data_IF_637210413966
#
_entry.id   IF_637210413966
#
_cell.length_a   1.000
_cell.length_b   1.000
_cell.length_c   1.000
_cell.angle_alpha   90.00
_cell.angle_beta   90.00
_cell.angle_gamma   90.00
#
_symmetry.space_group_name_H-M   'P 1'
#
loop_
_entity.id
_entity.type
_entity.pdbx_description
1 polymer ?
#
# COMPACT_ATOMS: atom_id res chain seq x y z
N UNK A 1 -14.48 3.53 16.15
CA UNK A 1 -13.43 2.87 16.10
C UNK A 1 -13.42 2.69 17.96
N UNK A 2 -12.74 1.35 18.10
CA UNK A 2 -12.16 1.36 19.62
C UNK A 2 -11.12 2.13 20.57
N UNK A 3 -10.84 2.52 21.25
CA UNK A 3 -9.68 3.04 21.70
C UNK A 3 -7.98 1.93 21.77
N UNK A 4 -8.70 0.59 21.71
CA UNK A 4 -7.10 -0.02 21.21
C UNK A 4 -7.64 -1.15 20.14
N UNK A 5 -7.03 -1.75 19.67
CA UNK A 5 -7.29 -2.83 18.62
C UNK A 5 -6.62 -4.21 19.08
N UNK A 6 -7.82 -4.96 19.32
CA UNK A 6 -7.16 -6.77 19.53
C UNK A 6 -6.66 -7.23 18.41
N UNK A 7 -5.57 -7.86 18.46
CA UNK A 7 -4.66 -8.14 17.59
C UNK A 7 -3.93 -9.94 18.25
N UNK A 8 -4.87 -10.76 17.14
CA UNK A 8 -3.94 -12.21 16.81
C UNK A 8 -3.04 -12.20 15.92
N UNK A 9 -1.84 -13.26 16.68
CA UNK A 9 -0.98 -13.21 15.59
C UNK A 9 -0.89 -14.66 15.61
N UNK A 10 -0.46 -15.16 14.76
CA UNK A 10 -0.85 -16.78 14.30
C UNK A 10 0.25 -17.40 13.81
N UNK A 11 0.63 -18.42 14.86
CA UNK A 11 1.70 -19.01 14.12
C UNK A 11 1.22 -20.32 13.03
N UNK A 12 1.01 -20.12 11.68
CA UNK A 12 0.77 -21.05 10.48
C UNK A 12 1.70 -21.38 10.12
N UNK A 13 3.08 -21.79 10.72
CA UNK A 13 4.29 -22.23 10.33
C UNK A 13 4.51 -23.80 11.17
N UNK A 14 5.80 -24.13 10.30
CA UNK A 14 6.23 -25.40 11.40
C UNK A 14 7.59 -24.55 12.03
N UNK A 15 7.71 -23.42 12.41
CA UNK A 15 8.72 -22.90 12.97
C UNK A 15 8.24 -22.72 14.67
N UNK A 16 9.21 -22.55 15.55
CA UNK A 16 8.92 -22.71 17.04
C UNK A 16 9.55 -21.24 17.90
N UNK A 17 9.89 -20.84 16.39
CA UNK A 17 11.29 -19.36 17.25
C UNK A 17 10.65 -17.98 16.53
N UNK A 18 9.79 -18.31 16.09
CA UNK A 18 8.91 -16.91 15.46
C UNK A 18 8.61 -16.11 16.80
N UNK A 19 9.16 -14.23 16.30
CA UNK A 19 9.22 -13.59 17.12
C UNK A 19 8.15 -12.56 16.73
N UNK A 20 7.57 -11.65 17.07
CA UNK A 20 6.79 -10.15 16.43
C UNK A 20 7.40 -8.83 17.44
N UNK A 21 7.16 -7.76 16.75
CA UNK A 21 6.96 -6.81 17.14
C UNK A 21 6.47 -5.41 17.11
N UNK A 22 5.87 -4.37 17.37
CA UNK A 22 4.90 -3.55 16.95
C UNK A 22 5.70 -2.17 17.21
N UNK A 23 5.61 -1.37 15.71
CA UNK A 23 6.24 -0.36 15.66
C UNK A 23 5.39 1.23 15.42
N UNK A 24 5.49 2.39 15.85
CA UNK A 24 4.81 3.77 15.47
C UNK A 24 4.70 4.51 16.41
N UNK A 25 4.00 5.17 15.42
CA UNK A 25 3.41 6.40 16.46
C UNK A 25 2.41 6.60 17.34
N UNK A 26 1.94 6.44 18.57
CA UNK A 26 1.01 6.51 19.27
C UNK A 26 0.31 7.75 19.30
N UNK A 27 -0.61 7.74 18.43
CA UNK A 27 -1.79 8.88 18.69
C UNK A 27 -2.28 9.61 19.55
N UNK A 28 -2.45 8.56 20.43
CA UNK A 28 -3.44 8.75 22.01
C UNK A 28 -2.23 9.73 23.09
N UNK A 29 -1.19 9.04 22.92
CA UNK A 29 0.12 9.97 23.34
C UNK A 29 0.83 10.87 22.86
N UNK A 30 0.04 11.87 22.57
CA UNK A 30 0.77 12.96 21.88
C UNK A 30 1.62 12.86 20.54
N UNK A 31 1.35 11.46 19.84
CA UNK A 31 2.21 11.32 18.64
C UNK A 31 3.50 10.98 18.78
N UNK A 32 3.94 10.38 19.86
CA UNK A 32 5.28 9.80 20.23
C UNK A 32 5.75 8.23 19.60
N UNK A 33 6.75 8.49 18.92
CA UNK A 33 7.07 7.41 18.65
C UNK A 33 7.07 6.09 19.62
N UNK A 34 6.76 4.73 19.26
CA UNK A 34 6.44 3.84 20.75
C UNK A 34 6.92 2.53 19.91
N UNK A 35 6.98 1.29 20.81
CA UNK A 35 7.29 -0.10 20.33
C UNK A 35 6.21 -0.77 21.57
N UNK A 36 5.35 -2.03 21.41
CA UNK A 36 4.79 -2.81 22.09
C UNK A 36 5.93 -3.28 22.83
N UNK A 37 5.60 -3.51 24.22
CA UNK A 37 7.10 -4.47 24.95
C UNK A 37 5.99 -5.79 24.75
N UNK A 38 7.32 -6.62 25.30
CA UNK A 38 7.26 -8.00 24.86
C UNK A 38 5.71 -8.70 25.72
N UNK A 39 5.54 -8.72 26.62
CA UNK A 39 4.13 -8.56 26.85
C UNK A 39 2.56 -8.10 26.10
N UNK A 40 2.60 -7.74 25.30
CA UNK A 40 1.77 -7.87 24.00
C UNK A 40 0.59 -6.20 24.33
N UNK A 41 1.17 -5.53 25.34
CA UNK A 41 -0.19 -4.22 25.88
C UNK A 41 0.97 -3.55 26.27
N UNK A 42 1.62 -3.11 26.98
CA UNK A 42 2.38 -2.00 27.15
C UNK A 42 3.21 -1.06 26.25
N UNK A 43 3.04 -0.14 26.42
CA UNK A 43 4.08 0.85 25.38
C UNK A 43 5.15 1.18 26.03
N UNK A 44 6.24 0.79 24.74
CA UNK A 44 7.82 1.50 25.15
C UNK A 44 8.05 2.66 24.28
N UNK A 45 8.29 3.75 25.46
CA UNK A 45 8.86 5.17 24.75
C UNK A 45 10.20 5.74 24.78
N UNK A 46 10.76 4.85 23.53
CA UNK A 46 12.68 5.49 23.65
C UNK A 46 13.09 6.71 23.83
N UNK A 47 13.60 7.15 24.74
CA UNK A 47 13.78 8.40 25.50
C UNK A 47 15.49 8.46 25.64
N UNK A 48 16.23 9.57 25.33
CA UNK A 48 17.35 10.13 25.47
C UNK A 48 18.59 8.63 25.19
N UNK A 49 18.73 8.04 23.80
CA UNK A 49 20.15 7.27 23.28
C UNK A 49 20.69 8.09 23.29
N UNK A 50 21.77 7.62 24.08
CA UNK A 50 23.49 8.23 24.27
C UNK A 50 23.68 8.33 23.33
N UNK A 51 23.51 7.71 22.20
CA UNK A 51 24.64 7.80 20.96
C UNK A 51 24.06 6.95 19.87
N UNK A 52 24.51 7.50 18.19
CA UNK A 52 23.91 7.22 16.98
C UNK A 52 23.93 5.32 17.36
N UNK A 53 22.64 4.66 17.01
CA UNK A 53 22.85 3.06 16.80
C UNK A 53 22.70 2.41 18.30
N UNK A 54 22.14 3.16 19.31
CA UNK A 54 21.55 2.61 20.79
C UNK A 54 20.90 1.85 20.66
N UNK A 55 21.34 0.80 21.50
CA UNK A 55 19.94 -0.72 21.51
C UNK A 55 19.03 -0.17 22.13
N UNK A 56 17.63 -0.68 21.95
CA UNK A 56 16.65 -0.82 22.83
C UNK A 56 16.85 -1.25 24.14
N UNK A 57 15.93 -0.45 25.70
CA UNK A 57 16.57 -0.81 27.12
C UNK A 57 15.44 -1.52 27.23
N UNK A 58 14.21 -1.96 26.41
CA UNK A 58 13.31 -2.90 26.67
C UNK A 58 13.13 -3.99 25.78
N UNK A 59 13.03 -5.20 26.56
CA UNK A 59 12.65 -6.40 25.19
C UNK A 59 11.30 -5.81 24.80
N UNK A 60 11.06 -5.47 23.41
CA UNK A 60 9.93 -5.66 22.78
C UNK A 60 9.70 -7.24 21.68
N UNK A 61 10.45 -8.17 21.86
CA UNK A 61 9.96 -8.91 21.48
C UNK A 61 8.65 -10.29 21.67
N UNK A 62 7.89 -10.36 20.85
CA UNK A 62 6.65 -10.98 21.54
C UNK A 62 6.66 -12.43 20.84
N UNK A 63 6.99 -13.20 21.79
CA UNK A 63 7.07 -14.57 21.29
C UNK A 63 5.70 -15.17 20.61
N UNK A 64 5.36 -15.91 18.94
CA UNK A 64 4.52 -16.40 18.38
C UNK A 64 4.05 -17.86 19.19
N UNK A 65 4.76 -18.62 19.63
CA UNK A 65 4.51 -19.59 20.25
C UNK A 65 5.03 -20.99 19.55
N UNK A 66 4.95 -22.08 19.80
CA UNK A 66 4.86 -23.33 18.70
C UNK A 66 3.90 -23.33 17.34
N UNK A 67 4.07 -23.87 16.60
CA UNK A 67 3.45 -24.33 15.77
C UNK A 67 1.89 -24.08 15.86
N UNK A 68 1.00 -23.39 15.38
CA UNK A 68 -0.60 -23.37 15.49
C UNK A 68 -0.71 -22.73 16.90
N UNK A 69 0.13 -22.17 17.74
CA UNK A 69 -0.35 -21.07 18.37
C UNK A 69 -0.96 -19.83 18.38
N UNK A 70 -1.63 -19.09 19.00
CA UNK A 70 -1.82 -17.66 18.53
C UNK A 70 -1.87 -16.81 20.17
N UNK A 71 -1.16 -15.70 19.54
CA UNK A 71 -0.50 -14.61 20.55
C UNK A 71 -1.57 -13.49 20.70
N UNK A 72 -2.10 -13.27 21.95
CA UNK A 72 -3.40 -12.11 21.44
C UNK A 72 -2.56 -11.15 22.13
N UNK A 73 -2.42 -10.00 21.14
CA UNK A 73 -1.63 -8.53 22.06
C UNK A 73 -2.89 -7.12 21.81
N UNK A 74 -2.28 -6.49 22.48
CA UNK A 74 -3.73 -4.83 22.41
C UNK A 74 -2.67 -4.07 21.83
N UNK A 75 -3.08 -3.37 20.57
CA UNK A 75 -2.47 -1.75 20.24
C UNK A 75 -3.46 -1.14 20.64
N UNK A 76 -2.67 0.20 20.83
CA UNK A 76 -3.41 0.72 20.78
C UNK A 76 -3.90 2.02 19.51
N UNK A 77 -4.39 2.93 19.29
CA UNK A 77 -4.53 3.81 18.19
C UNK A 77 -3.25 4.33 17.71
N UNK A 78 -2.51 3.73 16.70
CA UNK A 78 -1.07 4.53 16.03
C UNK A 78 -1.05 4.25 14.40
N UNK A 79 -0.41 5.52 14.43
CA UNK A 79 -0.36 5.56 12.46
C UNK A 79 0.92 5.49 12.38
N UNK A 80 0.95 5.11 11.33
CA UNK A 80 2.04 4.36 10.32
C UNK A 80 2.77 3.03 11.26
N UNK A 81 2.01 2.36 11.88
CA UNK A 81 2.47 1.23 12.24
C UNK A 81 3.03 -0.06 11.22
N UNK A 82 3.70 -0.75 12.12
CA UNK A 82 4.40 -2.34 11.86
C UNK A 82 4.42 -2.95 12.40
N UNK A 83 3.92 -4.23 12.10
CA UNK A 83 3.91 -5.41 12.93
C UNK A 83 4.88 -6.17 11.90
N UNK A 84 6.63 -6.49 12.47
CA UNK A 84 7.29 -7.33 12.21
C UNK A 84 7.44 -8.43 12.89
N UNK A 85 7.70 -9.52 11.59
CA UNK A 85 7.53 -10.69 11.93
C UNK A 85 9.06 -11.27 12.08
N UNK A 86 9.65 -12.02 12.40
CA UNK A 86 10.96 -12.72 12.08
C UNK A 86 11.13 -13.95 12.61
N UNK A 87 11.69 -14.53 12.00
CA UNK A 87 12.79 -15.96 12.45
C UNK A 87 13.84 -15.86 13.18
N UNK A 88 13.57 -16.07 14.22
CA UNK A 88 14.38 -15.31 15.20
C UNK A 88 14.31 -14.44 15.84
N UNK A 89 14.82 -13.26 16.67
CA UNK A 89 14.92 -12.05 16.87
C UNK A 89 15.17 -10.67 15.73
N UNK A 90 14.99 -9.89 15.80
CA UNK A 90 15.02 -8.79 15.43
C UNK A 90 15.83 -7.58 16.32
N UNK A 91 16.87 -6.94 15.80
CA UNK A 91 17.63 -5.79 16.76
C UNK A 91 17.30 -4.40 15.81
N UNK A 92 16.38 -3.85 17.05
CA UNK A 92 16.61 -2.87 16.49
C UNK A 92 17.08 -1.16 17.20
N UNK A 93 17.30 -0.53 16.56
CA UNK A 93 18.28 0.88 16.92
C UNK A 93 17.81 1.75 17.49
N UNK A 94 18.53 2.85 17.86
CA UNK A 94 17.94 3.78 18.41
C UNK A 94 18.84 5.48 17.77
N UNK A 95 18.42 6.26 17.28
CA UNK A 95 19.66 8.04 17.17
C UNK A 95 18.97 8.72 18.25
N UNK A 96 20.07 9.66 18.20
CA UNK A 96 19.45 10.77 19.40
C UNK A 96 18.50 11.74 18.76
N UNK A 97 17.43 12.08 19.35
CA UNK A 97 16.27 12.30 19.07
C UNK A 97 14.70 11.37 18.96
N UNK A 98 15.25 10.64 19.28
CA UNK A 98 14.01 9.62 20.32
C UNK A 98 14.06 9.06 18.16
N UNK A 99 14.70 8.75 17.85
CA UNK A 99 14.30 8.52 16.57
C UNK A 99 14.59 6.47 16.51
N UNK A 100 13.65 5.36 15.92
CA UNK A 100 13.51 4.56 15.63
C UNK A 100 14.79 4.47 14.28
N UNK A 101 15.82 3.46 14.14
CA UNK A 101 16.55 2.85 13.47
C UNK A 101 15.99 1.49 13.08
N UNK A 102 15.01 1.19 12.04
CA UNK A 102 14.23 0.08 11.66
C UNK A 102 14.93 -0.91 11.18
N UNK A 103 15.23 -2.29 10.97
CA UNK A 103 15.47 -3.32 10.23
C UNK A 103 15.77 -2.43 8.78
N UNK A 104 17.11 -2.84 8.50
CA UNK A 104 17.44 -2.53 6.54
C UNK A 104 17.65 -4.11 6.08
N UNK A 105 17.10 -4.07 4.99
CA UNK A 105 17.53 -5.19 4.30
C UNK A 105 18.61 -4.92 3.42
N UNK A 106 18.88 -3.76 2.95
CA UNK A 106 19.70 -2.94 2.10
C UNK A 106 21.33 -2.66 2.29
N UNK A 107 21.44 -2.26 3.53
CA UNK A 107 22.93 -2.34 3.89
C UNK A 107 22.87 -3.45 4.45
N UNK A 108 24.48 -4.47 3.97
CA UNK A 108 24.85 -5.41 3.90
C UNK A 108 25.52 -5.71 5.66
N UNK A 109 25.95 -4.71 5.95
CA UNK A 109 26.64 -4.46 7.52
C UNK A 109 24.97 -4.24 8.35
N UNK A 110 23.69 -4.06 8.45
CA UNK A 110 23.04 -4.18 9.43
C UNK A 110 22.97 -5.66 9.98
N UNK A 111 22.64 -5.40 11.44
CA UNK A 111 22.36 -6.88 12.02
C UNK A 111 21.43 -7.74 11.99
N UNK A 112 20.38 -7.08 11.33
CA UNK A 112 19.55 -8.07 10.56
C UNK A 112 19.31 -8.37 9.02
N UNK A 113 20.45 -7.91 8.29
CA UNK A 113 20.78 -8.33 6.74
C UNK A 113 20.77 -10.15 6.80
N UNK A 114 20.76 -11.04 7.82
CA UNK A 114 20.84 -12.69 7.44
C UNK A 114 19.36 -13.09 7.93
N UNK A 115 18.73 -12.21 8.77
CA UNK A 115 17.22 -12.80 9.30
C UNK A 115 16.00 -12.85 8.19
N UNK A 116 16.06 -13.44 8.29
CA UNK A 116 14.12 -13.82 7.95
C UNK A 116 13.12 -13.17 8.22
N UNK A 117 12.72 -11.88 8.12
CA UNK A 117 11.80 -10.90 8.77
C UNK A 117 10.98 -10.25 7.51
N UNK A 118 9.49 -9.97 7.60
CA UNK A 118 9.12 -9.29 6.84
C UNK A 118 8.17 -8.81 7.76
N UNK A 119 7.08 -8.05 7.17
CA UNK A 119 6.15 -7.05 7.59
C UNK A 119 4.48 -6.59 7.63
N UNK A 120 3.66 -6.75 8.26
CA UNK A 120 2.48 -6.13 7.69
C UNK A 120 2.57 -4.64 8.54
N UNK A 121 1.74 -3.53 7.76
CA UNK A 121 1.63 -2.28 7.80
C UNK A 121 0.23 -1.73 8.37
N UNK A 122 -0.36 -1.29 9.21
CA UNK A 122 -1.08 -0.51 9.42
C UNK A 122 -1.41 0.63 10.46
N UNK A 123 -2.49 1.51 9.90
CA UNK A 123 -2.75 2.62 10.39
C UNK A 123 -4.27 2.52 10.97
N UNK A 124 -3.84 2.68 13.14
CA UNK A 124 -5.81 2.37 13.47
C UNK A 124 -5.41 3.72 14.39
N UNK A 125 -7.10 4.43 13.95
CA UNK A 125 -7.18 5.93 14.01
C UNK A 125 -8.72 6.12 14.66
N UNK A 126 -9.06 7.19 14.72
CA UNK A 126 -10.57 7.12 15.41
C UNK A 126 -12.03 7.05 14.34
N UNK A 127 -11.23 6.92 12.82
CA UNK A 127 -11.91 6.79 12.07
C UNK A 127 -11.96 5.31 11.56
N UNK A 128 -10.73 4.57 11.46
CA UNK A 128 -10.71 3.19 10.65
C UNK A 128 -9.49 2.43 11.29
N UNK A 129 -9.34 1.37 11.22
CA UNK A 129 -8.00 0.70 10.71
C UNK A 129 -7.89 0.48 9.40
N UNK A 130 -6.77 0.44 8.58
CA UNK A 130 -6.22 0.45 7.54
C UNK A 130 -5.40 -0.59 7.63
N UNK A 131 -5.28 -1.57 7.05
CA UNK A 131 -3.83 -2.65 6.93
C UNK A 131 -3.46 -3.32 5.95
N UNK A 132 -2.30 -3.78 5.53
CA UNK A 132 -1.72 -4.18 4.18
C UNK A 132 -0.92 -5.36 4.44
N UNK A 133 -0.49 -6.15 3.75
CA UNK A 133 0.78 -6.79 3.10
C UNK A 133 1.53 -5.85 2.42
N UNK A 134 3.01 -5.64 2.55
CA UNK A 134 3.83 -5.30 1.51
C UNK A 134 4.95 -6.00 1.16
N UNK A 135 4.99 -5.56 -0.18
CA UNK A 135 6.34 -6.13 -0.63
C UNK A 135 7.04 -4.65 -1.78
N UNK A 136 6.81 -4.38 -1.25
CA UNK A 136 7.20 -2.74 -1.74
C UNK A 136 8.75 -2.54 -1.57
N UNK A 137 9.39 -3.00 -0.80
CA UNK A 137 11.06 -2.94 -0.44
C UNK A 137 11.21 -4.51 -0.80
N UNK A 138 10.71 -5.44 -0.47
CA UNK A 138 10.97 -6.71 -0.38
C UNK A 138 9.80 -7.50 -0.23
N UNK A 139 9.90 -8.86 -0.54
CA UNK A 139 9.18 -9.97 -0.59
C UNK A 139 10.02 -10.92 0.45
N UNK A 140 9.41 -11.02 1.44
CA UNK A 140 10.22 -12.15 2.92
C UNK A 140 9.79 -13.46 2.52
N UNK A 141 11.00 -14.65 2.83
CA UNK A 141 10.78 -15.76 3.25
C UNK A 141 9.58 -16.35 4.02
N UNK A 142 9.69 -15.59 4.95
CA UNK A 142 8.54 -15.98 6.05
C UNK A 142 6.65 -15.11 5.17
N UNK A 143 5.92 -16.14 4.78
CA UNK A 143 5.07 -15.72 4.50
C UNK A 143 3.71 -15.03 5.21
N UNK A 144 2.69 -13.78 5.38
CA UNK A 144 2.81 -12.79 5.53
C UNK A 144 0.94 -13.05 5.70
N UNK A 145 -0.08 -13.12 6.24
CA UNK A 145 -1.33 -13.34 5.74
C UNK A 145 -2.48 -12.42 6.64
N UNK A 146 -3.15 -11.65 6.31
CA UNK A 146 -4.32 -10.64 7.00
C UNK A 146 -5.45 -10.79 6.99
N UNK A 147 -6.09 -10.87 8.22
CA UNK A 147 -7.78 -11.25 8.53
C UNK A 147 -8.25 -10.04 9.00
N UNK A 148 -9.40 -9.41 8.85
CA UNK A 148 -10.07 -8.23 9.71
C UNK A 148 -11.35 -8.78 9.49
N UNK A 149 -11.74 -8.92 11.03
CA UNK A 149 -13.42 -9.12 11.38
C UNK A 149 -13.81 -7.74 11.82
N UNK A 150 -15.15 -7.55 11.01
CA UNK A 150 -16.02 -6.55 11.95
C UNK A 150 -17.05 -6.67 12.58
N UNK A 151 -17.88 -5.77 12.95
CA UNK A 151 -18.73 -5.68 14.18
C UNK A 151 -20.42 -6.34 13.49
N UNK A 152 -20.49 -6.24 12.39
CA UNK A 152 -21.38 -7.41 11.92
C UNK A 152 -21.02 -8.64 11.28
N UNK A 153 -19.61 -9.10 12.12
CA UNK A 153 -19.23 -10.34 11.59
C UNK A 153 -18.49 -10.89 9.99
N UNK A 154 -18.92 -9.96 9.55
CA UNK A 154 -17.44 -9.38 7.89
C UNK A 154 -16.46 -10.18 8.14
N UNK A 155 -15.32 -10.78 7.29
CA UNK A 155 -14.70 -10.89 7.59
C UNK A 155 -13.73 -10.39 6.27
N UNK A 156 -12.81 -9.06 6.31
CA UNK A 156 -11.83 -9.34 4.90
C UNK A 156 -10.25 -10.08 5.24
N UNK A 157 -9.91 -10.43 3.98
CA UNK A 157 -8.66 -11.55 3.96
C UNK A 157 -7.97 -11.21 3.21
N UNK A 158 -6.76 -11.04 3.19
CA UNK A 158 -5.44 -11.40 2.66
C UNK A 158 -4.49 -12.64 2.50
N UNK A 159 -4.61 -12.96 1.59
CA UNK A 159 -4.13 -14.72 2.11
C UNK A 159 -2.46 -14.37 1.75
N UNK A 160 -1.79 -13.66 1.40
CA UNK A 160 -0.33 -13.71 1.23
C UNK A 160 0.04 -14.90 0.49
N UNK A 161 1.63 -15.45 0.45
CA UNK A 161 2.11 -16.55 -0.48
C UNK A 161 1.92 -17.98 0.52
N UNK A 162 2.42 -19.04 -0.66
CA UNK A 162 1.97 -20.00 0.16
C UNK A 162 3.71 -20.50 0.89
N UNK A 163 3.99 -21.39 1.74
CA UNK A 163 5.61 -21.92 1.85
C UNK A 163 6.49 -21.88 1.14
N UNK A 164 5.82 -22.22 0.06
CA UNK A 164 7.03 -22.79 -0.91
C UNK A 164 7.35 -21.27 -1.95
N UNK A 165 6.02 -20.47 -1.70
CA UNK A 165 6.15 -18.94 -2.96
C UNK A 165 7.44 -17.86 -2.81
N UNK A 166 8.39 -17.52 -1.86
CA UNK A 166 9.70 -17.63 -2.45
C UNK A 166 10.22 -17.91 -3.07
N UNK A 167 10.18 -19.23 -3.18
CA UNK A 167 11.43 -20.35 -3.86
C UNK A 167 10.40 -20.26 -5.11
N UNK A 168 9.28 -20.35 -5.56
CA UNK A 168 8.96 -20.41 -7.04
C UNK A 168 8.77 -18.93 -7.71
N UNK A 169 8.53 -17.67 -6.76
CA UNK A 169 8.94 -16.59 -7.33
C UNK A 169 10.14 -16.35 -7.55
N UNK A 170 11.78 -16.57 -7.08
CA UNK A 170 12.96 -16.66 -7.28
C UNK A 170 13.16 -17.26 -8.32
N UNK A 171 12.29 -18.77 -8.90
CA UNK A 171 12.79 -19.37 -9.93
C UNK A 171 11.76 -18.43 -11.08
N UNK A 172 11.08 -18.11 -11.40
CA UNK A 172 10.25 -17.07 -12.69
C UNK A 172 11.08 -16.25 -12.65
N UNK A 173 11.48 -15.27 -11.64
CA UNK A 173 12.67 -14.58 -11.89
C UNK A 173 13.87 -14.55 -12.58
N UNK A 174 14.09 -15.94 -11.96
CA UNK A 174 15.51 -16.09 -13.29
C UNK A 174 14.98 -16.79 -14.15
N UNK A 175 13.86 -17.18 -14.47
CA UNK A 175 13.17 -17.66 -15.89
C UNK A 175 13.30 -16.53 -17.07
N UNK A 176 12.28 -15.53 -16.26
CA UNK A 176 12.46 -13.70 -16.99
C UNK A 176 13.96 -13.79 -16.94
N UNK A 177 14.77 -13.81 -16.31
CA UNK A 177 16.07 -12.76 -16.17
C UNK A 177 16.90 -13.77 -17.69
N UNK A 178 16.25 -14.55 -17.99
CA UNK A 178 16.84 -16.20 -19.05
C UNK A 178 16.18 -15.28 -20.16
N UNK A 179 15.22 -14.74 -20.35
CA UNK A 179 14.33 -14.00 -21.79
C UNK A 179 14.39 -12.82 -21.82
N UNK A 180 14.81 -12.13 -21.11
CA UNK A 180 14.59 -10.47 -20.99
C UNK A 180 16.04 -10.66 -21.08
N UNK A 181 16.93 -10.85 -20.41
CA UNK A 181 18.67 -10.77 -20.05
C UNK A 181 18.86 -9.45 -18.87
N UNK A 182 17.41 -8.96 -18.22
CA UNK A 182 17.53 -8.05 -17.34
C UNK A 182 18.16 -8.79 -16.34
N UNK A 183 18.36 -7.98 -15.06
CA UNK A 183 18.98 -8.66 -13.90
C UNK A 183 17.93 -8.66 -12.98
N UNK A 184 16.81 -9.51 -13.42
CA UNK A 184 15.73 -9.99 -12.39
C UNK A 184 15.98 -10.79 -11.66
N UNK A 185 17.23 -11.57 -11.68
CA UNK A 185 17.29 -12.67 -11.06
C UNK A 185 18.64 -12.99 -9.45
N UNK A 186 19.14 -11.44 -9.74
CA UNK A 186 20.12 -10.67 -8.91
C UNK A 186 19.34 -10.05 -7.99
N UNK A 187 17.74 -9.93 -7.92
CA UNK A 187 17.06 -9.31 -6.93
C UNK A 187 16.64 -10.68 -5.84
N UNK A 188 17.33 -12.10 -5.75
CA UNK A 188 17.17 -12.92 -5.45
C UNK A 188 18.20 -12.69 -4.03
N UNK A 189 18.39 -12.66 -2.91
CA UNK A 189 19.10 -12.20 -2.13
C UNK A 189 18.72 -13.93 -0.61
N UNK A 190 20.17 -14.54 -0.93
CA UNK A 190 20.73 -16.02 0.09
C UNK A 190 20.82 -15.59 1.34
N UNK A 191 20.60 -16.57 2.29
CA UNK A 191 21.80 -16.97 3.07
C UNK A 191 22.14 -18.48 3.05
N UNK A 192 23.56 -18.07 2.65
CA UNK A 192 23.78 -19.73 2.59
C UNK A 192 23.31 -20.62 1.10
N UNK A 193 22.84 -21.34 0.98
CA UNK A 193 21.88 -21.85 0.02
C UNK A 193 20.16 -21.52 -0.21
N UNK A 194 19.94 -20.90 1.25
CA UNK A 194 18.33 -20.54 1.13
C UNK A 194 17.96 -18.99 0.34
N UNK A 195 17.27 -19.22 -0.36
CA UNK A 195 16.59 -17.76 -0.95
C UNK A 195 15.82 -17.41 0.84
N UNK A 196 16.39 -15.93 1.24
CA UNK A 196 15.83 -15.43 2.42
C UNK A 196 14.70 -14.46 2.20
N UNK A 197 15.09 -13.45 0.58
CA UNK A 197 14.35 -12.39 0.33
C UNK A 197 14.11 -11.94 -0.78
N UNK A 198 13.51 -11.42 -1.67
CA UNK A 198 13.58 -10.75 -3.22
C UNK A 198 13.87 -9.81 -2.74
N UNK A 199 14.44 -8.65 -3.27
CA UNK A 199 14.35 -7.42 -2.95
C UNK A 199 13.14 -6.82 -4.69
N UNK A 200 12.57 -5.69 -4.15
CA UNK A 200 12.15 -5.19 -5.38
C UNK A 200 12.85 -4.62 -6.15
N UNK A 201 12.63 -4.59 -7.57
CA UNK A 201 13.19 -3.75 -8.64
C UNK A 201 14.34 -2.24 -7.97
N UNK A 202 13.30 -1.38 -7.28
CA UNK A 202 13.23 -0.29 -7.38
C UNK A 202 15.38 0.13 -5.79
N UNK A 203 14.78 -1.04 -4.86
CA UNK A 203 16.78 -1.24 -4.51
C UNK A 203 17.34 -2.26 -4.91
N UNK A 204 17.42 -2.68 -6.67
CA UNK A 204 18.43 -3.56 -6.96
C UNK A 204 19.87 -3.25 -7.10
N UNK A 205 20.07 -1.81 -6.86
CA UNK A 205 21.70 -1.10 -6.52
C UNK A 205 22.03 -1.90 -5.74
N UNK A 206 21.22 -2.15 -4.41
CA UNK A 206 21.64 -2.72 -3.65
C UNK A 206 22.53 -4.25 -3.38
N UNK A 207 21.73 -4.93 -4.55
CA UNK A 207 22.37 -6.02 -5.17
C UNK A 207 23.35 -6.19 -6.35
N UNK A 208 23.71 -5.55 -6.89
CA UNK A 208 24.22 -4.84 -8.47
C UNK A 208 23.22 -5.43 -9.15
N UNK A 209 22.06 -4.93 -9.36
CA UNK A 209 20.96 -5.51 -10.19
C UNK A 209 20.61 -3.82 -10.98
N UNK A 210 21.04 -3.42 -11.63
CA UNK A 210 20.82 -1.93 -12.42
C UNK A 210 19.24 -2.74 -13.44
N UNK A 211 18.51 -1.03 -13.65
CA UNK A 211 17.53 -1.36 -14.59
C UNK A 211 17.14 -0.28 -15.89
N UNK A 212 18.59 0.65 -15.47
CA UNK A 212 18.54 1.66 -15.87
C UNK A 212 18.19 1.80 -17.65
N UNK A 213 17.42 2.61 -18.13
CA UNK A 213 16.97 2.20 -19.65
C UNK A 213 16.22 0.94 -20.27
N UNK A 214 15.20 0.33 -18.48
CA UNK A 214 14.70 -0.62 -19.63
C UNK A 214 13.19 -0.28 -19.69
N UNK A 215 12.33 0.77 -18.91
CA UNK A 215 11.15 1.33 -19.26
C UNK A 215 11.14 2.42 -20.68
N UNK A 216 12.46 2.78 -21.18
CA UNK A 216 11.96 3.98 -21.80
C UNK A 216 11.69 3.79 -23.34
N UNK A 217 12.09 2.31 -23.50
CA UNK A 217 11.48 2.21 -24.54
C UNK A 217 9.26 2.29 -25.01
N UNK A 218 9.13 1.94 -23.77
CA UNK A 218 7.49 2.00 -23.47
C UNK A 218 6.96 2.98 -23.22
N UNK A 219 8.02 4.27 -22.47
CA UNK A 219 7.76 5.27 -22.44
C UNK A 219 7.63 5.94 -23.34
N UNK A 220 8.71 6.04 -24.16
CA UNK A 220 8.64 6.39 -25.84
C UNK A 220 7.14 6.17 -27.00
N UNK A 221 6.71 4.70 -26.33
CA UNK A 221 5.44 4.40 -27.60
C UNK A 221 4.50 5.00 -27.07
N UNK A 222 4.71 5.46 -25.43
CA UNK A 222 3.03 5.62 -24.91
C UNK A 222 3.40 7.60 -25.52
N UNK A 223 4.03 8.02 -25.32
CA UNK A 223 4.67 9.10 -26.04
C UNK A 223 4.06 9.63 -27.44
N UNK A 224 4.35 8.65 -28.06
CA UNK A 224 3.75 8.79 -29.35
C UNK A 224 2.96 8.30 -29.63
N UNK A 225 1.86 7.63 -29.25
CA UNK A 225 0.30 7.21 -28.77
C UNK A 225 -0.18 8.24 -28.86
N UNK A 226 -0.02 9.62 -27.75
CA UNK A 226 -0.64 10.17 -27.46
C UNK A 226 0.21 11.45 -27.98
N UNK A 227 0.91 11.98 -28.77
CA UNK A 227 1.25 12.88 -29.67
C UNK A 227 0.74 12.88 -31.11
N UNK A 228 0.22 11.04 -31.16
CA UNK A 228 -0.11 10.88 -32.69
C UNK A 228 -2.07 11.49 -32.86
N UNK A 229 -2.21 11.89 -31.50
CA UNK A 229 -3.99 12.19 -31.39
C UNK A 229 -4.68 11.81 -30.28
N UNK A 230 -4.26 10.30 -29.97
CA UNK A 230 -5.17 9.97 -28.76
C UNK A 230 -4.99 10.99 -27.56
N UNK A 231 -5.97 10.36 -26.46
CA UNK A 231 -6.65 10.80 -26.05
C UNK A 231 -6.91 10.04 -24.55
N UNK A 232 -5.84 10.17 -23.17
CA UNK A 232 -5.71 9.22 -22.18
C UNK A 232 -7.12 9.88 -21.52
N UNK A 233 -7.56 9.42 -20.45
CA UNK A 233 -8.68 9.99 -19.45
C UNK A 233 -8.17 9.43 -18.19
N UNK A 234 -8.17 10.21 -17.24
CA UNK A 234 -7.83 9.71 -15.68
C UNK A 234 -8.67 10.00 -15.03
N UNK A 235 -9.40 9.15 -14.39
CA UNK A 235 -10.13 8.72 -13.06
C UNK A 235 -9.15 9.48 -12.06
N UNK A 236 -9.60 11.04 -11.53
CA UNK A 236 -8.47 11.59 -10.56
C UNK A 236 -9.23 11.51 -9.15
N UNK A 237 -10.85 10.79 -9.05
CA UNK A 237 -11.17 9.42 -8.13
C UNK A 237 -11.27 10.90 -6.96
N UNK A 238 -11.12 12.09 -7.25
CA UNK A 238 -11.31 13.30 -6.43
C UNK A 238 -11.81 14.44 -7.13
N UNK A 239 -11.74 15.84 -6.65
CA UNK A 239 -12.79 16.90 -6.91
C UNK A 239 -12.69 17.37 -8.53
N UNK A 240 -11.54 17.22 -9.26
CA UNK A 240 -11.29 16.93 -10.42
C UNK A 240 -12.53 16.02 -11.82
N UNK A 241 -12.84 14.68 -10.86
CA UNK A 241 -13.38 13.98 -11.87
C UNK A 241 -12.92 13.16 -12.91
N UNK A 242 -13.00 12.79 -14.25
CA UNK A 242 -12.10 12.34 -15.08
C UNK A 242 -11.44 13.59 -15.92
N UNK A 243 -10.35 13.40 -16.18
CA UNK A 243 -9.61 14.14 -16.51
C UNK A 243 -8.98 14.05 -18.29
N UNK A 244 -8.82 14.66 -19.21
CA UNK A 244 -7.98 14.29 -20.43
C UNK A 244 -6.38 14.44 -20.39
N UNK A 245 -5.75 13.70 -21.14
CA UNK A 245 -4.56 14.09 -21.21
C UNK A 245 -4.01 13.79 -22.63
N UNK A 246 -2.65 14.51 -22.94
CA UNK A 246 -2.49 14.00 -24.26
C UNK A 246 -0.84 14.70 -24.10
N UNK A 247 -0.37 14.66 -25.44
CA UNK A 247 1.43 14.89 -25.53
C UNK A 247 0.95 16.05 -26.49
N UNK A 248 1.70 17.62 -25.31
CA UNK A 248 1.40 18.46 -26.18
C UNK A 248 2.41 19.22 -27.01
N UNK A 249 2.88 20.61 -28.20
CA UNK A 249 3.90 20.66 -28.64
C UNK A 249 5.14 20.88 -28.15
N UNK A 250 4.98 20.97 -27.10
CA UNK A 250 6.37 21.20 -26.28
C UNK A 250 7.10 19.00 -25.98
N UNK A 251 6.43 18.74 -26.66
CA UNK A 251 6.75 17.09 -25.72
C UNK A 251 6.44 16.68 -24.21
N UNK A 252 5.38 17.52 -23.87
CA UNK A 252 5.21 17.00 -22.76
C UNK A 252 3.74 16.35 -22.28
N UNK A 253 3.48 15.51 -21.65
CA UNK A 253 2.41 15.04 -20.99
C UNK A 253 1.07 16.18 -20.46
N UNK A 254 0.42 16.88 -21.03
CA UNK A 254 -0.60 17.88 -20.31
C UNK A 254 -2.15 16.85 -20.00
N UNK A 255 -2.45 16.90 -19.01
CA UNK A 255 -3.00 15.97 -18.03
C UNK A 255 -4.02 17.11 -17.35
N UNK A 256 -5.68 17.37 -17.51
CA UNK A 256 -6.45 18.30 -16.62
C UNK A 256 -5.56 19.61 -16.42
N UNK A 257 -4.77 20.19 -17.19
CA UNK A 257 -4.56 21.63 -17.52
C UNK A 257 -2.75 21.13 -16.53
N UNK A 258 -2.43 20.24 -15.82
CA UNK A 258 -1.25 19.76 -15.23
C UNK A 258 -0.25 19.50 -16.46
N UNK A 259 1.41 19.78 -16.19
CA UNK A 259 2.07 18.95 -17.60
C UNK A 259 3.14 18.32 -16.35
N UNK A 260 3.37 17.19 -17.23
CA UNK A 260 4.11 16.15 -16.86
C UNK A 260 5.15 15.45 -17.96
N UNK A 261 6.51 16.31 -17.64
CA UNK A 261 7.86 15.66 -18.48
C UNK A 261 7.94 13.94 -18.84
N UNK A 262 8.85 13.87 -19.25
CA UNK A 262 8.20 12.34 -19.48
C UNK A 262 9.32 11.48 -18.43
N UNK A 263 9.03 10.81 -18.08
CA UNK A 263 9.75 9.82 -16.50
C UNK A 263 10.89 9.27 -17.71
N UNK A 264 11.78 8.86 -16.36
CA UNK A 264 12.63 7.48 -16.47
C UNK A 264 12.58 5.92 -15.94
N UNK A 265 12.84 5.12 -16.56
CA UNK A 265 12.89 4.25 -15.28
C UNK A 265 12.66 4.09 -14.21
N UNK A 266 13.90 4.95 -13.09
CA UNK A 266 13.65 5.25 -11.91
C UNK A 266 12.47 5.80 -11.59
N UNK A 267 11.92 6.83 -12.46
CA UNK A 267 10.68 7.53 -11.64
C UNK A 267 9.37 6.58 -11.91
N UNK A 268 9.25 5.72 -13.01
CA UNK A 268 8.31 4.57 -12.98
C UNK A 268 8.64 3.13 -11.92
N UNK A 269 9.45 3.12 -12.03
CA UNK A 269 10.01 1.63 -10.90
C UNK A 269 9.29 2.43 -8.95
N UNK A 270 10.15 3.87 -8.89
CA UNK A 270 10.27 4.40 -7.56
C UNK A 270 8.86 5.11 -7.72
N UNK A 271 8.14 5.22 -8.40
CA UNK A 271 6.99 6.46 -8.31
C UNK A 271 6.86 7.92 -7.69
N UNK A 272 8.00 8.41 -7.35
CA UNK A 272 8.17 9.09 -6.42
C UNK A 272 9.12 10.17 -6.83
N UNK A 273 10.08 10.33 -7.83
CA UNK A 273 10.82 11.29 -8.59
C UNK A 273 10.53 11.77 -10.11
N UNK A 274 11.18 12.54 -10.52
CA UNK A 274 10.89 13.54 -11.68
C UNK A 274 8.99 13.89 -12.24
N UNK A 275 8.39 13.29 -12.68
CA UNK A 275 7.14 14.05 -12.75
C UNK A 275 6.13 13.54 -12.26
N UNK A 276 6.56 12.29 -11.09
CA UNK A 276 5.90 12.18 -10.12
C UNK A 276 6.24 12.77 -8.44
N UNK A 277 6.77 13.68 -8.22
CA UNK A 277 7.19 14.65 -7.11
C UNK A 277 5.72 15.42 -6.86
N UNK A 278 5.23 14.91 -6.15
CA UNK A 278 3.75 15.65 -5.48
C UNK A 278 4.44 17.07 -4.72
N UNK A 279 3.36 18.46 -4.98
CA UNK A 279 3.94 19.46 -4.94
C UNK A 279 2.47 20.38 -4.46
N UNK A 280 2.43 21.70 -4.29
CA UNK A 280 0.87 22.43 -4.09
C UNK A 280 -0.20 21.94 -4.37
N UNK A 281 -0.57 21.44 -5.74
CA UNK A 281 -1.72 21.50 -7.09
C UNK A 281 -2.49 20.20 -6.40
N UNK A 282 -3.87 20.14 -5.69
CA UNK A 282 -4.32 19.13 -5.57
C UNK A 282 -4.60 18.00 -6.81
N UNK A 283 -5.20 18.52 -7.49
CA UNK A 283 -5.05 17.98 -9.24
C UNK A 283 -3.71 17.11 -9.84
N UNK A 284 -2.59 17.88 -9.51
CA UNK A 284 -1.34 17.40 -9.79
C UNK A 284 -1.34 15.54 -8.69
N UNK A 285 -1.39 16.03 -7.76
CA UNK A 285 -1.03 15.02 -6.66
C UNK A 285 -2.38 14.15 -7.03
N UNK A 286 -3.80 14.39 -7.57
CA UNK A 286 -4.94 13.60 -7.84
C UNK A 286 -4.27 12.78 -8.58
N UNK A 287 -3.35 13.01 -9.94
CA UNK A 287 -3.29 12.08 -11.26
C UNK A 287 -2.10 11.53 -10.99
N UNK A 288 -1.16 12.09 -10.09
CA UNK A 288 0.15 11.54 -10.17
C UNK A 288 0.27 9.53 -9.69
N UNK A 289 -0.74 9.12 -8.77
CA UNK A 289 -0.62 7.81 -8.66
C UNK A 289 -1.31 7.02 -9.36
N UNK A 290 -2.10 7.44 -10.34
CA UNK A 290 -2.98 6.60 -11.43
C UNK A 290 -1.98 6.45 -12.53
N UNK A 291 -1.56 7.51 -12.68
CA UNK A 291 -0.42 7.55 -14.34
C UNK A 291 0.81 7.13 -13.42
N UNK A 292 1.48 6.98 -12.75
CA UNK A 292 2.66 5.76 -12.03
C UNK A 292 2.37 4.59 -12.00
N UNK A 293 1.07 4.46 -11.65
CA UNK A 293 0.57 3.15 -11.60
C UNK A 293 0.48 2.94 -13.23
N UNK A 294 -0.09 3.23 -13.90
CA UNK A 294 -0.20 2.77 -15.00
C UNK A 294 1.24 2.89 -16.39
N UNK A 295 1.85 3.15 -15.59
CA UNK A 295 3.10 3.06 -16.12
C UNK A 295 3.89 1.82 -15.61
N UNK A 296 4.01 1.37 -14.32
CA UNK A 296 4.43 0.38 -14.00
C UNK A 296 3.86 -1.04 -14.10
N UNK A 297 2.01 -0.94 -14.58
CA UNK A 297 1.32 -2.04 -15.08
C UNK A 297 1.73 -2.04 -16.67
N UNK A 298 2.35 -0.83 -17.29
CA UNK A 298 2.67 -1.04 -18.98
C UNK A 298 1.32 -0.54 -19.42
N UNK A 299 0.49 -0.22 -18.84
CA UNK A 299 -1.26 -0.40 -19.44
C UNK A 299 -2.02 0.46 -20.53
N UNK A 300 -1.04 2.04 -20.23
CA UNK A 300 -1.57 3.10 -20.92
C UNK A 300 -1.03 2.56 -22.64
N UNK A 301 -0.37 1.86 -23.16
CA UNK A 301 -0.92 1.39 -24.43
C UNK A 301 -2.24 0.41 -24.57
N UNK A 302 -2.73 -0.01 -23.40
CA UNK A 302 -3.85 -1.11 -23.78
C UNK A 302 -5.27 -0.38 -23.61
N UNK A 303 -5.17 0.44 -22.23
CA UNK A 303 -6.10 1.17 -22.22
C UNK A 303 -6.10 2.76 -22.31
N UNK A 304 -7.25 3.26 -22.59
CA UNK A 304 -7.39 4.51 -22.36
C UNK A 304 -7.73 5.03 -21.39
N UNK A 305 -8.88 4.25 -20.58
CA UNK A 305 -9.34 4.99 -19.42
C UNK A 305 -8.20 4.07 -17.91
N UNK A 306 -7.76 5.06 -17.34
CA UNK A 306 -7.30 5.08 -15.90
C UNK A 306 -7.58 5.46 -14.60
N UNK A 307 -7.82 4.25 -13.77
CA UNK A 307 -7.03 3.46 -13.76
C UNK A 307 -7.71 2.42 -14.30
N UNK A 308 -7.11 1.14 -15.33
CA UNK A 308 -7.82 0.32 -16.07
C UNK A 308 -8.23 -1.14 -14.90
N UNK A 309 -8.37 -1.84 -15.65
CA UNK A 309 -8.98 -3.40 -15.03
C UNK A 309 -7.54 -3.79 -15.12
N UNK A 310 -7.30 -4.82 -13.64
CA UNK A 310 -6.70 -5.89 -14.01
C UNK A 310 -6.17 -6.80 -15.36
N UNK A 311 -7.00 -7.32 -15.87
CA UNK A 311 -6.95 -7.83 -17.04
C UNK A 311 -5.82 -6.68 -18.15
N UNK A 312 -6.13 -6.01 -17.96
CA UNK A 312 -4.90 -5.03 -19.03
C UNK A 312 -3.24 -5.06 -18.90
N UNK A 313 -3.19 -5.07 -16.91
CA UNK A 313 -1.53 -5.39 -16.36
C UNK A 313 -0.76 -6.20 -16.64
N UNK A 314 0.31 -5.81 -17.31
CA UNK A 314 1.72 -6.32 -17.52
C UNK A 314 1.31 -7.56 -18.63
N UNK A 315 0.73 -6.86 -19.55
CA UNK A 315 0.83 -7.89 -20.96
C UNK A 315 1.37 -7.02 -22.37
N UNK A 316 2.50 -6.41 -21.71
CA UNK A 316 3.81 -5.96 -22.83
C UNK A 316 5.20 -5.78 -22.43
N UNK A 317 6.22 -6.12 -22.74
CA UNK A 317 7.06 -5.81 -22.58
C UNK A 317 8.04 -4.70 -23.14
N UNK A 318 8.68 -3.78 -22.55
CA UNK A 318 8.80 -3.61 -21.02
C UNK A 318 7.94 -3.80 -19.70
N UNK A 319 7.75 -4.30 -19.11
CA UNK A 319 6.78 -4.30 -17.89
C UNK A 319 7.53 -4.79 -16.10
N UNK A 320 6.80 -4.45 -15.06
CA UNK A 320 7.50 -4.67 -13.96
C UNK A 320 7.30 -6.05 -13.17
N UNK A 321 8.19 -6.76 -13.82
CA UNK A 321 8.01 -8.10 -13.63
C UNK A 321 8.18 -9.09 -12.16
N UNK A 322 8.82 -7.77 -11.49
CA UNK A 322 9.00 -8.36 -10.08
C UNK A 322 7.32 -8.09 -9.73
N UNK A 323 6.55 -7.30 -10.09
CA UNK A 323 5.26 -6.39 -9.30
C UNK A 323 4.32 -8.13 -10.20
N UNK A 324 4.87 -8.45 -11.61
CA UNK A 324 4.09 -9.19 -11.72
C UNK A 324 4.05 -10.86 -11.59
N UNK A 325 4.86 -11.04 -11.12
CA UNK A 325 5.42 -12.33 -10.66
C UNK A 325 4.83 -12.09 -9.13
N UNK A 326 5.42 -11.07 -8.07
CA UNK A 326 4.68 -10.98 -6.68
C UNK A 326 2.95 -11.33 -7.15
N UNK A 327 2.16 -10.71 -7.71
CA UNK A 327 0.65 -11.26 -7.74
C UNK A 327 0.55 -12.52 -7.95
N UNK A 328 1.40 -12.78 -9.11
CA UNK A 328 0.92 -14.50 -9.63
C UNK A 328 1.14 -15.20 -8.53
N UNK A 329 2.18 -15.49 -7.63
CA UNK A 329 2.49 -16.30 -6.26
C UNK A 329 1.66 -15.86 -5.07
N UNK A 330 1.23 -14.96 -4.86
CA UNK A 330 -0.10 -14.42 -4.10
C UNK A 330 -1.33 -15.34 -3.92
N UNK A 331 -1.79 -15.95 -3.42
CA UNK A 331 -2.82 -17.25 -3.55
C UNK A 331 -3.93 -16.34 -3.91
N UNK A 332 -4.09 -15.25 -3.83
CA UNK A 332 -5.70 -14.64 -3.81
C UNK A 332 -5.25 -13.52 -4.89
N UNK A 333 -3.66 -13.38 -5.40
CA UNK A 333 -3.23 -12.06 -6.55
C UNK A 333 -3.12 -10.98 -6.09
N UNK A 334 -3.35 -11.12 -4.69
CA UNK A 334 -2.93 -9.70 -3.56
C UNK A 334 -2.09 -9.58 -3.33
N UNK A 335 -1.21 -7.99 -3.43
CA UNK A 335 0.09 -7.33 -2.70
C UNK A 335 0.17 -6.27 -2.98
N UNK A 336 0.78 -5.58 -1.96
CA UNK A 336 2.00 -4.03 -2.14
C UNK A 336 2.99 -4.23 -2.36
N UNK A 337 3.15 -4.90 -4.38
CA UNK A 337 4.01 -4.45 -4.97
C UNK A 337 5.00 -3.68 -5.29
N UNK A 338 4.48 -2.32 -5.73
CA UNK A 338 4.75 -0.72 -5.35
C UNK A 338 3.73 0.21 -4.95
N UNK A 339 4.33 1.57 -4.60
CA UNK A 339 3.91 2.15 -4.31
C UNK A 339 2.28 2.63 -4.36
N UNK A 340 1.98 2.53 -4.93
CA UNK A 340 0.91 3.19 -6.12
C UNK A 340 -0.42 1.94 -6.30
N UNK A 341 -0.14 0.80 -5.57
CA UNK A 341 -0.71 -0.70 -6.10
C UNK A 341 -2.03 -0.58 -5.87
N UNK A 342 -2.74 0.27 -5.13
CA UNK A 342 -4.05 0.25 -4.48
C UNK A 342 -4.56 1.39 -5.69
N UNK A 343 -3.94 1.55 -6.28
CA UNK A 343 -4.95 2.44 -7.60
C UNK A 343 -5.84 1.37 -8.61
N UNK A 344 -6.76 1.57 -8.20
CA UNK A 344 -8.23 0.31 -9.39
C UNK A 344 -9.25 1.58 -9.65
N UNK A 345 -10.01 0.96 -10.46
CA UNK A 345 -11.27 2.07 -10.72
C UNK A 345 -12.14 1.40 -9.97
N UNK A 346 -13.11 2.47 -10.16
CA UNK A 346 -13.99 2.73 -8.97
C UNK A 346 -15.20 1.40 -8.80
N UNK A 347 -15.32 0.41 -9.63
CA UNK A 347 -15.93 -0.41 -10.04
C UNK A 347 -14.67 -1.80 -9.74
N UNK A 348 -13.28 -1.51 -9.67
CA UNK A 348 -12.58 -2.48 -9.66
C UNK A 348 -12.28 -3.29 -8.57
N UNK A 349 -11.46 -4.43 -8.98
CA UNK A 349 -10.58 -5.54 -7.81
C UNK A 349 -9.45 -4.79 -7.54
N UNK A 350 -9.27 -5.14 -5.82
CA UNK A 350 -8.18 -4.84 -5.18
C UNK A 350 -7.22 -5.39 -5.47
N UNK A 351 -5.86 -4.56 -5.88
CA UNK A 351 -4.56 -5.67 -5.86
C UNK A 351 -3.58 -5.50 -4.60
N UNK A 352 -3.98 -4.35 -4.23
CA UNK A 352 -2.66 -4.09 -3.35
C UNK A 352 -3.16 -4.88 -1.75
N UNK A 353 -4.07 -5.84 -1.71
CA UNK A 353 -3.63 -6.48 -0.49
C UNK A 353 -4.02 -5.79 0.99
N UNK A 354 -4.98 -5.26 0.78
CA UNK A 354 -5.10 -4.07 2.40
C UNK A 354 -6.80 -4.94 2.18
N UNK A 355 -6.81 -4.68 4.07
CA UNK A 355 -7.87 -4.82 4.57
C UNK A 355 -8.27 -3.57 5.26
N UNK A 356 -9.67 -2.69 5.47
CA UNK A 356 -10.64 -1.97 6.54
C UNK A 356 -11.36 -1.97 6.98
N UNK A 357 -11.61 -1.09 8.08
CA UNK A 357 -12.66 -1.04 8.51
C UNK A 357 -12.97 -0.02 9.62
N UNK A 358 -14.05 0.53 10.00
CA UNK A 358 -14.43 1.67 10.59
C UNK A 358 -15.02 1.39 12.12
N UNK A 359 -15.06 -0.51 12.18
CA UNK A 359 -15.55 -0.75 13.14
C UNK A 359 -15.01 -2.41 13.24
N UNK A 360 -13.24 -2.08 13.53
CA UNK A 360 -12.80 -3.72 13.46
C UNK A 360 -13.23 -3.99 15.22
N UNK A 361 -12.95 -5.37 15.34
CA UNK A 361 -13.63 -6.32 16.72
C UNK A 361 -12.05 -6.51 16.83
N UNK A 362 -11.44 -7.41 15.27
CA UNK A 362 -10.07 -8.83 15.50
C UNK A 362 -9.78 -8.41 14.42
N UNK A 363 -8.37 -8.17 14.59
CA UNK A 363 -7.13 -8.22 13.37
C UNK A 363 -6.46 -8.87 13.40
N UNK A 364 -6.20 -10.26 12.70
CA UNK A 364 -5.49 -11.14 12.79
C UNK A 364 -3.95 -11.01 11.59
N UNK A 365 -2.90 -11.16 12.20
CA UNK A 365 -1.54 -11.60 11.52
C UNK A 365 -1.43 -13.14 11.32
N UNK A 366 -1.57 -13.51 10.65
CA UNK A 366 -1.26 -14.91 10.09
C UNK A 366 0.38 -15.54 9.54
N UNK A 367 1.17 -16.53 10.10
CA UNK A 367 2.21 -16.38 9.85
C UNK A 367 2.79 -17.34 9.44
N UNK A 368 3.41 -17.50 7.93
CA UNK A 368 4.20 -19.07 7.74
C UNK A 368 3.47 -19.92 6.15
N UNK A 369 1.79 -19.32 5.89
CA UNK A 369 1.78 -19.68 4.65
C UNK A 369 0.86 -20.97 4.73
N UNK A 370 1.01 -21.71 5.66
CA UNK A 370 0.04 -23.07 5.56
C UNK A 370 -0.93 -23.64 5.34
N UNK A 371 -2.21 -22.39 6.07
CA UNK A 371 -3.16 -22.06 5.84
C UNK A 371 -3.76 -21.34 5.22
N UNK A 372 -3.23 -20.32 4.29
CA UNK A 372 -3.31 -19.01 3.20
C UNK A 372 -4.35 -18.91 2.54
N UNK A 373 -4.07 -20.29 1.43
CA UNK A 373 -5.58 -20.60 0.65
C UNK A 373 -6.93 -21.04 1.80
N UNK A 374 -7.05 -21.35 2.90
CA UNK A 374 -8.36 -21.60 3.48
C UNK A 374 -8.92 -20.55 3.91
N UNK A 375 -8.44 -19.17 4.60
CA UNK A 375 -8.89 -18.05 4.90
C UNK A 375 -9.89 -17.09 3.74
N UNK A 376 -9.39 -17.35 2.57
CA UNK A 376 -10.12 -17.05 1.05
C UNK A 376 -11.48 -17.38 0.88
N UNK A 377 -11.13 -18.97 1.19
CA UNK A 377 -12.99 -19.77 0.92
C UNK A 377 -14.02 -19.02 1.63
N UNK A 378 -13.63 -18.29 3.25
CA UNK A 378 -14.41 -18.02 4.02
C UNK A 378 -15.24 -16.67 3.54
N UNK A 379 -14.65 -15.84 2.73
CA UNK A 379 -14.70 -14.71 2.20
C UNK A 379 -16.27 -14.76 1.74
N UNK A 380 -17.33 -15.29 1.67
CA UNK A 380 -18.27 -15.11 1.10
C UNK A 380 -18.54 -14.23 0.33
N UNK A 381 -18.45 -14.00 -1.25
CA UNK A 381 -19.92 -13.12 -2.16
C UNK A 381 -20.22 -11.94 -1.47
N UNK A 382 -19.50 -10.72 -0.66
CA UNK A 382 -19.79 -9.40 -1.41
C UNK A 382 -19.75 -9.09 -2.59
N UNK A 383 -20.54 -9.28 -4.00
CA UNK A 383 -20.70 -8.50 -4.87
C UNK A 383 -21.47 -7.45 -4.35
N UNK A 384 -20.81 -6.57 -4.07
CA UNK A 384 -21.55 -4.89 -4.39
C UNK A 384 -22.62 -4.89 -5.55
N UNK A 385 -24.06 -5.38 -5.12
CA UNK A 385 -25.00 -4.64 -5.60
C UNK A 385 -25.23 -3.01 -5.18
N UNK A 386 -24.99 -2.23 -5.79
CA UNK A 386 -25.43 -1.04 -5.94
C UNK A 386 -26.43 -0.71 -4.61
N UNK A 387 -26.06 0.08 -3.70
CA UNK A 387 -27.09 0.36 -2.77
C UNK A 387 -27.96 1.52 -3.83
N UNK A 388 -29.05 1.35 -3.94
CA UNK A 388 -30.11 2.46 -4.72
C UNK A 388 -29.72 3.57 -4.39
N UNK A 389 -29.30 4.95 -4.69
CA UNK A 389 -29.49 6.07 -4.78
C UNK A 389 -31.28 6.84 -4.45
N UNK A 390 -31.53 7.07 -3.34
CA UNK A 390 -32.88 7.39 -2.91
C UNK A 390 -33.25 8.61 -4.39
N UNK A 391 -34.06 8.18 -5.64
CA UNK A 391 -34.77 8.79 -6.12
C UNK A 391 -35.84 9.35 -5.76
N UNK A 392 -35.20 11.13 -6.38
CA UNK A 392 -36.36 12.15 -5.49
C UNK A 392 -37.68 11.69 -5.66
N UNK A 393 -38.99 11.74 -4.39
CA UNK A 393 -40.31 11.15 -4.89
C UNK A 393 -40.76 12.31 -5.93
N UNK A 394 -40.75 12.25 -7.43
CA UNK A 394 -41.98 13.11 -8.76
C UNK A 394 -43.40 12.79 -7.13
N UNK A 395 -44.00 14.16 -7.33
CA UNK A 395 -45.32 14.10 -6.51
C UNK A 395 -45.82 14.25 -7.86
N UNK A 396 -47.08 13.65 -8.38
CA UNK A 396 -47.95 13.86 -9.25
C UNK A 396 -48.84 15.16 -8.32
N UNK A 397 -49.04 15.78 -9.16
CA UNK A 397 -50.58 16.64 -8.94
C UNK A 397 -50.74 17.03 -10.13
N UNK A 398 -52.08 16.77 -10.48
CA UNK A 398 -52.98 17.05 -11.39
C UNK A 398 -53.53 18.81 -11.27
N UNK A 399 -54.08 19.37 -12.67
CA UNK A 399 -54.06 20.66 -13.15
C UNK A 399 -55.78 20.90 -12.48
N UNK A 400 -55.63 22.40 -11.87
CA UNK A 400 -56.54 23.17 -11.88
C UNK A 400 -55.87 24.80 -11.95
N UNK A 401 -57.00 25.20 -12.94
CA UNK A 401 -56.45 27.30 -13.34
C UNK A 401 -57.56 27.66 -12.25
N UNK A 402 -57.51 28.96 -12.37
CA UNK A 402 -56.53 29.90 -12.04
C UNK A 402 -57.59 31.07 -10.76
N UNK A 403 -56.46 31.70 -10.03
CA UNK A 403 -56.66 33.16 -10.05
C UNK A 403 -55.47 33.85 -9.25
N UNK A 404 -55.52 35.00 -10.19
CA UNK A 404 -55.15 36.40 -9.70
C UNK A 404 -54.56 36.39 -8.44
N UNK A 405 -53.73 37.91 -8.50
CA UNK A 405 -53.50 38.96 -7.58
C UNK A 405 -51.89 38.84 -6.95
N UNK A 406 -51.03 39.67 -7.10
CA UNK A 406 -50.57 40.62 -6.50
C UNK A 406 -49.85 40.39 -5.20
N UNK A 407 -48.37 41.92 -5.50
CA UNK A 407 -48.16 42.09 -4.59
C UNK A 407 -46.75 41.77 -3.76
N UNK A 408 -45.65 42.91 -4.16
CA UNK A 408 -44.21 43.27 -3.65
C UNK A 408 -43.33 42.49 -2.51
N UNK A 409 -42.42 42.78 -3.40
CA UNK A 409 -41.02 43.44 -2.28
C UNK A 409 -40.84 42.89 -0.82
N UNK A 410 -39.45 42.54 -0.41
CA UNK A 410 -38.63 43.22 0.61
C UNK A 410 -37.62 42.47 0.99
N UNK A 411 -36.13 42.98 -0.17
CA UNK A 411 -34.78 43.00 0.99
C UNK A 411 -34.55 42.70 2.46
N UNK A 412 -33.52 42.49 2.38
CA UNK A 412 -32.53 42.67 3.45
C UNK A 412 -32.34 41.73 4.55
N UNK A 413 -31.08 41.50 4.63
CA UNK A 413 -30.63 40.91 6.63
C UNK A 413 -29.20 40.06 6.57
N UNK A 414 -27.97 40.60 6.52
CA UNK A 414 -26.83 41.15 6.67
C UNK A 414 -26.53 40.66 8.16
N UNK A 415 -25.82 39.61 9.01
CA UNK A 415 -24.66 39.75 9.92
C UNK A 415 -23.64 38.82 10.24
N UNK A 416 -22.64 38.29 9.88
CA UNK A 416 -21.07 38.67 10.22
C UNK A 416 -20.72 37.58 11.63
N UNK A 417 -19.46 37.26 11.29
CA UNK A 417 -18.63 36.85 12.44
C UNK A 417 -17.89 35.90 11.69
N UNK A 418 -16.37 35.89 11.14
CA UNK A 418 -15.00 35.87 11.40
C UNK A 418 -14.61 35.10 12.62
N UNK A 419 -13.12 34.62 11.97
CA UNK A 419 -11.83 34.07 12.14
C UNK A 419 -11.59 32.37 12.51
N UNK A 420 -11.09 31.65 12.09
CA UNK A 420 -9.96 31.63 11.26
C UNK A 420 -8.93 31.07 12.30
N UNK A 421 -8.09 29.67 11.53
CA UNK A 421 -6.49 29.17 11.59
C UNK A 421 -6.04 28.27 12.36
N UNK A 422 -6.35 26.91 12.72
CA UNK A 422 -5.21 26.36 12.89
C UNK A 422 -4.98 25.28 12.12
N UNK A 423 -4.25 25.04 11.04
CA UNK A 423 -3.57 24.04 9.87
C UNK A 423 -2.12 24.41 9.64
N UNK A 424 -1.64 23.27 10.44
CA UNK A 424 -0.11 23.16 10.10
C UNK A 424 0.00 21.58 10.61
N UNK A 425 0.89 20.48 10.04
CA UNK A 425 1.88 19.85 10.76
C UNK A 425 1.34 18.67 9.40
N UNK A 426 1.58 18.67 8.23
CA UNK A 426 2.32 16.99 7.71
C UNK A 426 3.12 18.30 6.34
N UNK A 427 3.65 18.37 6.45
CA UNK A 427 5.20 18.43 5.47
C UNK A 427 6.24 17.47 6.05
#
# INVERSE_FOLDING_TARGET
MPDSLRVALKNDSDLNNIHAYVTGIAIQHGGQLCLLKANGKDLYFPKDPPSIGSPLKEDCAIPLGQPGNTTEITVPQIAGGRIWIAVGKLTFLLNPGNALVEPSVLNPSDPNHDVDFGFAEFTCNSSQLYANISYVDFVPRIPIAISLKRASGDVQYVAGMPPDGLDDLAQDLQAQAQEDHQPWDKLIVKSGSQNIRILNATHGNAVGASFDGYFEKHIDEVWQKYKSGAKMKINTQAGPGVVEGHVNKKDELEIGGEVFGKPTTADVLGCNSGPFTTGPSPTRNAIIPRLAAAFVRSSLLDSQDQPSQPSTFYRRDPTNHYARLVHKHNLDGKGYAFAYDDVQPDDGDDQSGKVNAGDPTLFTVSVGGKSAGKGANHSSASHHRPVPHPEEAKHHQQANEPDAQDHQKHDEGLRGKVHGLAKRFMS
#
